data_IF_793351443995
#
_entry.id   IF_793351443995
#
_cell.length_a   1.000
_cell.length_b   1.000
_cell.length_c   1.000
_cell.angle_alpha   90.00
_cell.angle_beta   90.00
_cell.angle_gamma   90.00
#
_symmetry.space_group_name_H-M   'P 1'
#
loop_
_entity.id
_entity.type
_entity.pdbx_description
1 polymer ?
#
# COMPACT_ATOMS: atom_id res chain seq x y z
N UNK A 1 2.14 8.35 23.05
CA UNK A 1 1.86 7.26 22.35
C UNK A 1 0.16 6.98 21.68
N UNK A 2 0.40 6.99 20.87
CA UNK A 2 -1.14 7.18 20.05
C UNK A 2 -1.90 5.93 20.29
N UNK A 3 -3.44 5.77 20.07
CA UNK A 3 -4.37 4.86 19.89
C UNK A 3 -4.32 3.95 18.62
N UNK A 4 -4.86 2.45 18.41
CA UNK A 4 -4.78 2.09 17.26
C UNK A 4 -6.07 1.91 17.38
N UNK A 5 -6.83 1.81 17.73
CA UNK A 5 -8.29 1.46 18.24
C UNK A 5 -8.98 1.63 19.66
N UNK A 6 -9.30 3.23 19.73
CA UNK A 6 -9.76 4.09 20.90
C UNK A 6 -10.96 3.31 21.70
N UNK A 7 -12.04 2.76 20.75
CA UNK A 7 -12.89 1.99 20.93
C UNK A 7 -12.56 0.81 21.60
N UNK A 8 -11.89 -0.03 21.09
CA UNK A 8 -11.13 -0.69 21.91
C UNK A 8 -9.97 -0.68 22.83
N UNK A 9 -9.85 0.26 23.37
CA UNK A 9 -8.97 0.93 24.04
C UNK A 9 -7.25 0.34 23.94
N UNK A 10 -7.17 0.04 22.35
CA UNK A 10 -5.87 -0.67 21.77
C UNK A 10 -4.77 0.65 21.69
N UNK A 11 -3.58 0.75 22.24
CA UNK A 11 -2.42 1.24 21.87
C UNK A 11 -1.43 0.24 20.79
N UNK A 12 -0.85 1.47 19.81
CA UNK A 12 0.31 0.79 19.27
C UNK A 12 1.25 0.35 19.92
N UNK A 13 1.58 0.57 21.09
CA UNK A 13 2.57 0.06 22.08
C UNK A 13 2.37 -1.30 22.57
N UNK A 14 1.19 -1.69 22.14
CA UNK A 14 0.34 -3.33 22.43
C UNK A 14 0.43 -4.04 21.44
N UNK A 15 1.29 -3.67 20.21
CA UNK A 15 0.97 -4.29 18.98
C UNK A 15 2.63 -4.87 19.15
N UNK A 16 2.37 -5.96 19.04
CA UNK A 16 3.49 -7.12 18.91
C UNK A 16 4.83 -6.60 17.35
N UNK A 17 6.11 -6.71 17.53
CA UNK A 17 6.86 -6.59 15.94
C UNK A 17 6.71 -7.55 15.62
N UNK A 18 6.60 -7.39 13.44
CA UNK A 18 6.65 -8.92 13.13
C UNK A 18 5.01 -9.53 12.95
N UNK A 19 5.69 -10.38 12.44
CA UNK A 19 4.07 -11.11 12.00
C UNK A 19 2.91 -11.64 13.24
N UNK A 20 3.67 -11.40 14.50
CA UNK A 20 2.42 -11.34 15.84
C UNK A 20 1.76 -10.12 15.99
N UNK A 21 1.63 -9.39 15.12
CA UNK A 21 0.96 -7.75 14.66
C UNK A 21 -0.71 -8.12 14.32
N UNK A 22 -0.38 -9.48 13.32
CA UNK A 22 -1.56 -9.39 12.68
C UNK A 22 -2.55 -10.03 13.49
N UNK A 23 -2.82 -10.91 14.52
CA UNK A 23 -3.67 -10.81 15.43
C UNK A 23 -3.66 -10.58 16.45
N UNK A 24 -3.19 -9.30 16.12
CA UNK A 24 -3.99 -7.73 17.47
C UNK A 24 -4.36 -7.06 16.58
N UNK A 25 -4.03 -6.86 15.58
CA UNK A 25 -5.20 -5.66 14.95
C UNK A 25 -6.79 -5.82 14.95
N UNK A 26 -7.48 -5.15 14.79
CA UNK A 26 -8.80 -5.76 14.42
C UNK A 26 -9.11 -6.13 13.41
N UNK A 27 -9.95 -7.21 12.85
CA UNK A 27 -10.52 -7.32 11.71
C UNK A 27 -11.09 -5.60 10.97
N UNK A 28 -12.10 -4.85 11.46
CA UNK A 28 -12.34 -3.69 11.09
C UNK A 28 -11.24 -2.82 10.69
N UNK A 29 -10.10 -2.84 10.75
CA UNK A 29 -8.76 -2.24 11.01
C UNK A 29 -8.37 -3.27 8.67
N UNK A 30 -8.33 -4.00 9.00
CA UNK A 30 -8.09 -5.00 7.71
C UNK A 30 -9.01 -4.95 7.43
N UNK A 31 -10.53 -4.60 6.97
CA UNK A 31 -11.66 -4.46 6.02
C UNK A 31 -10.91 -3.36 5.82
N UNK A 32 -10.74 -2.12 6.69
CA UNK A 32 -10.22 -0.73 6.22
C UNK A 32 -9.32 -0.70 5.09
N UNK A 33 -7.80 -1.33 5.67
CA UNK A 33 -6.71 -1.67 4.58
C UNK A 33 -7.47 -2.34 3.03
N UNK A 34 -7.93 -3.02 3.61
CA UNK A 34 -8.33 -4.10 1.88
C UNK A 34 -9.53 -3.08 1.01
N UNK A 35 -10.31 -2.46 1.80
CA UNK A 35 -11.36 -1.58 0.98
C UNK A 35 -10.70 -0.47 0.15
N UNK A 36 -9.38 0.28 0.93
CA UNK A 36 -8.70 0.93 0.61
C UNK A 36 -7.22 0.71 -0.53
N UNK A 37 -6.94 -0.58 -0.09
CA UNK A 37 -6.35 -0.68 -1.83
C UNK A 37 -7.48 -1.26 -2.58
N UNK A 38 -8.65 -1.80 -2.43
CA UNK A 38 -9.45 -2.33 -3.83
C UNK A 38 -9.79 -0.86 -3.91
N UNK A 39 -10.09 0.36 -3.81
CA UNK A 39 -10.42 1.59 -4.06
C UNK A 39 -8.43 2.14 -4.96
N UNK A 40 -7.74 2.11 -4.20
CA UNK A 40 -6.48 2.43 -4.97
C UNK A 40 -6.67 1.22 -6.60
N UNK A 41 -6.70 0.23 -6.48
CA UNK A 41 -6.39 -0.31 -7.82
C UNK A 41 -7.34 0.11 -8.30
N UNK A 42 -8.89 0.15 -8.34
CA UNK A 42 -9.81 0.93 -9.07
C UNK A 42 -9.14 2.34 -9.87
N UNK A 43 -9.20 2.99 -8.63
CA UNK A 43 -8.79 4.33 -9.55
C UNK A 43 -7.31 4.54 -10.23
N UNK A 44 -6.10 3.74 -10.04
CA UNK A 44 -4.97 4.04 -10.68
C UNK A 44 -4.74 3.03 -12.11
N UNK A 45 -5.96 2.11 -12.24
CA UNK A 45 -5.72 1.48 -13.65
C UNK A 45 -5.94 -0.09 -13.17
N UNK A 46 -6.95 -0.36 -13.05
CA UNK A 46 -7.14 -1.94 -12.80
C UNK A 46 -7.22 -2.61 -13.64
N UNK A 47 -7.17 -2.44 -14.95
CA UNK A 47 -6.99 -3.08 -16.66
C UNK A 47 -5.51 -2.67 -16.92
N UNK A 48 -4.82 -1.77 -16.54
CA UNK A 48 -3.88 -1.01 -17.38
C UNK A 48 -2.66 -2.04 -17.11
N UNK A 49 -3.09 -3.09 -16.12
CA UNK A 49 -1.44 -4.28 -16.64
C UNK A 49 -1.80 -5.24 -18.59
N UNK A 50 -3.15 -4.99 -19.04
CA UNK A 50 -3.62 -5.22 -20.06
C UNK A 50 -2.72 -4.43 -21.09
N UNK A 51 -2.64 -3.32 -20.93
CA UNK A 51 -1.93 -2.04 -21.95
C UNK A 51 -0.66 -1.50 -21.46
N UNK A 52 -0.72 -1.26 -20.52
CA UNK A 52 0.30 -0.80 -20.06
C UNK A 52 1.97 -1.12 -19.91
N UNK A 53 2.65 -0.30 -19.73
CA UNK A 53 3.99 -1.00 -19.33
C UNK A 53 4.06 -0.81 -17.89
N UNK A 54 4.37 -2.78 -17.61
CA UNK A 54 4.60 -2.80 -16.52
C UNK A 54 5.05 -1.75 -15.13
N UNK A 55 4.34 -1.64 -14.18
CA UNK A 55 5.49 -0.75 -13.07
C UNK A 55 5.30 0.93 -12.84
N UNK A 56 5.14 1.22 -14.71
CA UNK A 56 5.28 2.37 -15.15
C UNK A 56 3.16 3.06 -14.64
N UNK A 57 3.24 3.49 -13.47
CA UNK A 57 1.99 3.89 -12.77
C UNK A 57 1.94 5.55 -12.61
N UNK A 58 3.41 6.30 -13.60
CA UNK A 58 2.98 7.60 -13.35
C UNK A 58 3.94 8.41 -12.47
N UNK A 59 4.52 7.41 -11.24
CA UNK A 59 4.74 8.08 -9.86
C UNK A 59 6.41 8.08 -10.04
N UNK A 60 6.85 9.41 -10.73
CA UNK A 60 7.77 9.92 -11.16
C UNK A 60 8.67 10.43 -10.31
N UNK A 61 8.90 10.09 -9.18
CA UNK A 61 9.48 9.91 -8.09
C UNK A 61 10.45 8.36 -8.29
N UNK A 62 9.87 7.07 -8.39
CA UNK A 62 10.24 5.96 -8.71
C UNK A 62 10.78 6.07 -10.38
N UNK A 63 10.19 6.53 -11.01
CA UNK A 63 10.48 5.85 -12.28
C UNK A 63 11.35 7.00 -13.51
N UNK A 64 11.54 8.12 -13.04
CA UNK A 64 12.29 9.39 -13.93
C UNK A 64 11.52 9.76 -14.94
N UNK A 65 11.55 11.06 -14.93
CA UNK A 65 11.18 12.02 -16.23
C UNK A 65 11.94 11.52 -17.52
N UNK A 66 13.39 11.15 -17.16
CA UNK A 66 14.12 10.71 -18.65
C UNK A 66 14.32 9.33 -18.82
N UNK A 67 13.96 9.23 -19.95
CA UNK A 67 13.98 8.00 -20.49
C UNK A 67 14.56 6.66 -20.66
N UNK A 68 15.98 7.38 -20.38
CA UNK A 68 16.67 5.95 -20.23
C UNK A 68 16.93 5.79 -18.83
N UNK A 69 17.19 6.78 -17.59
CA UNK A 69 16.76 6.41 -16.17
C UNK A 69 15.30 5.97 -15.66
N UNK A 70 14.43 5.85 -16.61
CA UNK A 70 12.89 5.07 -16.43
C UNK A 70 13.29 3.72 -16.65
N UNK A 71 14.08 3.68 -18.14
CA UNK A 71 14.16 2.41 -18.46
C UNK A 71 14.72 1.66 -17.59
N UNK A 72 15.93 1.74 -17.08
CA UNK A 72 16.67 1.20 -15.62
C UNK A 72 16.04 0.96 -14.85
N UNK A 73 15.31 2.04 -14.02
CA UNK A 73 14.35 1.67 -12.94
C UNK A 73 13.27 0.87 -13.20
N UNK A 74 12.83 0.66 -14.02
CA UNK A 74 11.64 -0.32 -14.43
C UNK A 74 12.15 -1.18 -14.77
N UNK A 75 13.27 -1.79 -14.75
CA UNK A 75 13.66 -2.81 -14.93
C UNK A 75 14.51 -3.88 -13.76
N UNK A 76 13.82 -2.72 -12.48
CA UNK A 76 14.84 -3.76 -11.07
C UNK A 76 13.45 -4.43 -10.43
#
# INVERSE_FOLDING_TARGET
PGFLSPSAGLKFADIPNGLAAISKVPMAGWAQIAAYFGFVEFSGGFDDYKTGTPGDYGFKVLTSSDPAEKTKKLSA
#
